data_IF_098944028876
#
_entry.id   IF_098944028876
#
_cell.length_a   1.000
_cell.length_b   1.000
_cell.length_c   1.000
_cell.angle_alpha   90.00
_cell.angle_beta   90.00
_cell.angle_gamma   90.00
#
_symmetry.space_group_name_H-M   'P 1'
#
loop_
_entity.id
_entity.type
_entity.pdbx_description
1 polymer ?
#
# COMPACT_ATOMS: atom_id res chain seq x y z
N UNK A 1 -16.43 -1.89 -9.43
CA UNK A 1 -15.62 -1.31 -9.78
C UNK A 1 -13.79 -1.77 -9.83
N UNK A 2 -13.32 -2.18 -7.98
CA UNK A 2 -11.95 -3.60 -8.60
C UNK A 2 -12.20 -4.37 -9.03
N UNK A 3 -13.37 -5.31 -9.36
CA UNK A 3 -13.74 -6.31 -10.08
C UNK A 3 -13.02 -5.65 -11.44
N UNK A 4 -13.86 -4.90 -12.37
CA UNK A 4 -13.44 -4.44 -13.76
C UNK A 4 -11.92 -4.09 -13.82
N UNK A 5 -11.40 -3.53 -12.94
CA UNK A 5 -9.84 -2.88 -12.88
C UNK A 5 -9.42 -4.60 -12.98
N UNK A 6 -9.72 -5.32 -12.33
CA UNK A 6 -9.24 -6.79 -11.88
C UNK A 6 -8.99 -7.42 -13.11
N UNK A 7 -10.50 -7.47 -13.92
CA UNK A 7 -11.09 -8.25 -15.17
C UNK A 7 -10.16 -7.70 -16.21
N UNK A 8 -9.73 -6.44 -16.45
CA UNK A 8 -8.83 -5.62 -17.50
C UNK A 8 -7.58 -6.06 -16.98
N UNK A 9 -7.08 -6.19 -15.95
CA UNK A 9 -5.75 -6.75 -15.96
C UNK A 9 -5.65 -8.28 -16.04
N UNK A 10 -6.56 -9.11 -15.83
CA UNK A 10 -6.58 -10.51 -15.82
C UNK A 10 -6.59 -10.84 -17.35
N UNK A 11 -7.14 -9.94 -18.57
CA UNK A 11 -7.32 -10.19 -19.70
C UNK A 11 -6.18 -9.75 -20.55
N UNK A 12 -5.27 -8.69 -19.77
CA UNK A 12 -4.47 -8.30 -20.33
C UNK A 12 -2.97 -8.70 -20.32
N UNK A 13 -3.16 -9.36 -19.21
CA UNK A 13 -1.57 -10.81 -18.28
C UNK A 13 -1.93 -11.54 -18.64
N UNK A 14 -3.32 -12.15 -19.69
CA UNK A 14 -3.01 -13.44 -20.64
C UNK A 14 -3.20 -13.63 -21.50
N UNK A 15 -2.42 -12.00 -22.26
CA UNK A 15 -2.17 -12.02 -23.88
C UNK A 15 -0.54 -12.61 -24.05
N UNK A 16 -0.25 -13.16 -25.23
CA UNK A 16 0.94 -14.21 -25.70
C UNK A 16 1.59 -13.34 -25.66
N UNK A 17 1.81 -11.51 -25.78
CA UNK A 17 3.11 -10.99 -25.70
C UNK A 17 3.43 -10.56 -24.51
N UNK A 18 2.93 -11.09 -23.25
CA UNK A 18 4.20 -11.13 -22.14
C UNK A 18 4.28 -12.36 -21.44
N UNK A 19 5.48 -12.80 -20.97
CA UNK A 19 6.00 -13.74 -20.39
C UNK A 19 5.10 -13.50 -18.98
N UNK A 20 3.90 -14.20 -18.91
CA UNK A 20 3.09 -14.77 -17.88
C UNK A 20 2.85 -15.76 -17.36
N UNK A 21 2.89 -16.13 -16.45
CA UNK A 21 2.46 -17.63 -15.77
C UNK A 21 1.58 -17.32 -14.90
N UNK A 22 0.75 -18.17 -14.60
CA UNK A 22 -0.17 -18.06 -14.04
C UNK A 22 -0.97 -19.60 -13.16
N UNK A 23 -0.88 -19.40 -11.99
CA UNK A 23 -1.35 -20.59 -10.62
C UNK A 23 -2.23 -20.30 -10.21
N UNK A 24 -3.05 -21.34 -10.23
CA UNK A 24 -4.42 -21.45 -9.19
C UNK A 24 -4.34 -22.45 -8.10
N UNK A 25 -4.49 -21.76 -6.64
CA UNK A 25 -4.21 -22.44 -5.73
C UNK A 25 -6.17 -22.23 -4.61
N UNK A 26 -6.95 -22.99 -4.61
CA UNK A 26 -7.92 -23.13 -3.43
C UNK A 26 -7.52 -23.63 -2.44
N UNK A 27 -7.66 -22.87 -1.04
CA UNK A 27 -7.38 -23.10 0.20
C UNK A 27 -7.98 -23.07 1.52
N UNK A 28 -9.02 -23.77 1.87
CA UNK A 28 -10.16 -24.08 2.05
C UNK A 28 -11.16 -22.56 2.14
N UNK A 29 -11.87 -21.60 2.11
CA UNK A 29 -12.23 -20.65 1.98
C UNK A 29 -12.08 -19.44 1.15
N UNK A 30 -10.96 -19.36 0.12
CA UNK A 30 -9.93 -18.72 0.00
C UNK A 30 -9.01 -19.26 -1.39
N UNK A 31 -9.70 -18.47 -2.38
CA UNK A 31 -8.94 -18.96 -3.85
C UNK A 31 -7.34 -17.87 -3.75
N UNK A 32 -6.71 -18.59 -4.30
CA UNK A 32 -5.29 -17.75 -4.42
C UNK A 32 -4.58 -17.77 -6.29
N UNK A 33 -5.13 -16.79 -6.86
CA UNK A 33 -4.54 -16.52 -8.22
C UNK A 33 -2.80 -15.81 -8.18
N UNK A 34 -2.43 -16.53 -8.74
CA UNK A 34 -0.94 -16.47 -8.78
C UNK A 34 -0.50 -15.95 -9.90
N UNK A 35 0.50 -14.63 -10.04
CA UNK A 35 0.91 -13.90 -11.52
C UNK A 35 1.88 -13.70 -11.49
N UNK A 36 3.27 -13.97 -12.20
CA UNK A 36 3.89 -14.08 -12.58
C UNK A 36 4.56 -13.41 -13.94
N UNK A 37 4.35 -12.40 -13.92
CA UNK A 37 4.88 -11.37 -15.37
C UNK A 37 6.66 -10.97 -15.27
N UNK A 38 7.29 -11.05 -16.52
CA UNK A 38 8.62 -10.64 -16.49
C UNK A 38 8.39 -9.57 -17.64
N UNK A 39 8.19 -8.46 -17.17
CA UNK A 39 8.05 -6.93 -17.96
C UNK A 39 9.56 -6.24 -18.60
N UNK A 40 10.13 -7.27 -18.96
CA UNK A 40 11.66 -6.64 -19.17
C UNK A 40 12.71 -5.63 -18.64
N UNK A 41 12.14 -4.78 -17.45
CA UNK A 41 12.77 -4.10 -16.34
C UNK A 41 12.80 -4.73 -14.93
N UNK A 42 11.61 -5.55 -14.70
CA UNK A 42 11.16 -5.74 -13.27
C UNK A 42 10.93 -7.41 -13.54
N UNK A 43 10.69 -8.24 -12.19
CA UNK A 43 9.47 -9.31 -12.50
C UNK A 43 8.64 -9.18 -11.08
N UNK A 44 7.30 -8.98 -11.85
CA UNK A 44 6.14 -8.90 -10.56
C UNK A 44 5.50 -9.92 -10.53
N UNK A 45 5.55 -10.21 -9.09
CA UNK A 45 4.99 -11.56 -8.65
C UNK A 45 3.75 -11.12 -7.66
N UNK A 46 2.30 -11.50 -8.40
CA UNK A 46 1.51 -11.12 -7.79
C UNK A 46 0.63 -12.39 -7.24
N UNK A 47 0.10 -11.92 -5.92
CA UNK A 47 -0.88 -12.89 -5.22
C UNK A 47 -2.63 -12.31 -5.18
N UNK A 48 -3.40 -12.63 -5.27
CA UNK A 48 -4.39 -11.73 -5.39
C UNK A 48 -5.48 -12.48 -4.35
N UNK A 49 -5.89 -12.74 -3.54
CA UNK A 49 -6.46 -13.59 -2.80
C UNK A 49 -8.37 -13.26 -2.65
N UNK A 50 -9.04 -13.53 -3.31
CA UNK A 50 -10.06 -14.05 -3.03
C UNK A 50 -11.30 -14.57 -1.93
N UNK A 51 -12.21 -14.31 -1.71
CA UNK A 51 -13.07 -14.95 -0.79
C UNK A 51 -14.33 -14.76 -1.32
N UNK A 52 -15.52 -15.74 -1.40
CA UNK A 52 -16.99 -15.58 -1.86
C UNK A 52 -17.06 -14.59 -3.71
N UNK A 53 -15.71 -14.75 -4.39
CA UNK A 53 -15.75 -14.06 -5.11
C UNK A 53 -15.69 -12.42 -5.40
N UNK A 54 -14.88 -11.64 -4.27
CA UNK A 54 -14.77 -10.67 -3.93
C UNK A 54 -13.13 -10.93 -3.65
N UNK A 55 -12.42 -9.50 -3.89
CA UNK A 55 -10.79 -9.61 -3.52
C UNK A 55 -10.73 -8.79 -2.34
N UNK A 56 -10.07 -9.57 -1.29
CA UNK A 56 -9.45 -9.29 0.16
C UNK A 56 -8.33 -8.60 0.31
N UNK A 57 -7.20 -9.10 -0.75
CA UNK A 57 -5.97 -8.82 -0.60
C UNK A 57 -5.56 -8.68 -2.03
N UNK A 58 -4.02 -8.49 -1.98
CA UNK A 58 -3.32 -8.31 -3.11
C UNK A 58 -2.18 -8.02 -2.51
N UNK A 59 -0.99 -9.38 -2.62
CA UNK A 59 0.19 -9.41 -1.95
C UNK A 59 1.18 -9.36 -3.75
N UNK A 60 2.11 -8.10 -4.02
CA UNK A 60 3.13 -8.05 -4.94
C UNK A 60 4.36 -7.82 -4.78
N UNK A 61 5.24 -8.99 -5.33
CA UNK A 61 6.61 -8.35 -4.87
C UNK A 61 7.02 -8.21 -5.91
N UNK A 62 7.97 -7.21 -5.89
CA UNK A 62 9.09 -6.75 -7.25
C UNK A 62 10.33 -6.72 -7.01
N UNK A 63 11.12 -7.59 -8.60
CA UNK A 63 12.55 -7.64 -8.01
C UNK A 63 12.92 -6.79 -9.29
N UNK A 64 13.55 -5.59 -8.65
CA UNK A 64 14.36 -4.50 -9.90
C UNK A 64 15.55 -5.28 -10.38
N UNK A 65 16.09 -4.63 -11.21
CA UNK A 65 17.55 -4.94 -11.72
C UNK A 65 18.61 -4.58 -11.30
N UNK A 66 18.49 -3.87 -10.31
CA UNK A 66 19.74 -2.79 -9.47
C UNK A 66 19.64 -3.59 -8.44
N UNK A 67 18.80 -4.81 -7.91
CA UNK A 67 18.91 -5.49 -6.71
C UNK A 67 17.87 -4.65 -5.66
N UNK A 68 17.02 -3.66 -5.49
CA UNK A 68 16.36 -3.45 -5.26
C UNK A 68 15.06 -4.20 -5.27
N UNK A 69 14.38 -4.07 -3.76
CA UNK A 69 13.24 -4.85 -3.67
C UNK A 69 11.79 -3.86 -3.24
N UNK A 70 10.98 -4.24 -3.34
CA UNK A 70 9.89 -4.35 -2.84
C UNK A 70 8.90 -5.10 -2.59
N UNK A 71 8.17 -5.48 -1.52
CA UNK A 71 7.20 -5.81 -1.01
C UNK A 71 5.79 -5.26 -1.26
N UNK A 72 4.78 -5.00 -1.72
CA UNK A 72 3.46 -4.49 -1.30
C UNK A 72 2.40 -5.40 -0.85
N UNK A 73 1.68 -4.87 -0.07
CA UNK A 73 0.42 -5.82 0.37
C UNK A 73 -0.84 -4.31 0.36
N UNK A 74 -1.36 -4.59 0.09
CA UNK A 74 -2.76 -4.09 -0.46
C UNK A 74 -3.88 -4.93 0.25
N UNK A 75 -4.94 -4.47 1.56
CA UNK A 75 -6.20 -4.81 1.55
C UNK A 75 -7.22 -4.09 1.81
N UNK A 76 -8.52 -5.00 0.88
CA UNK A 76 -9.01 -4.09 0.68
C UNK A 76 -10.33 -4.52 1.87
N UNK A 77 -10.99 -3.46 2.46
CA UNK A 77 -12.34 -3.64 4.13
C UNK A 77 -12.77 -2.33 3.63
N UNK A 78 -14.03 -2.96 3.84
CA UNK A 78 -15.14 -2.40 3.96
C UNK A 78 -15.02 -0.87 3.08
N UNK A 79 -14.91 0.26 3.81
CA UNK A 79 -14.56 1.42 3.85
C UNK A 79 -13.54 2.27 2.85
N UNK A 80 -12.56 1.44 2.95
CA UNK A 80 -10.83 1.79 3.07
C UNK A 80 -10.04 0.66 2.17
N UNK A 81 -9.42 1.27 1.24
CA UNK A 81 -8.40 0.08 0.85
C UNK A 81 -6.95 0.58 1.71
N UNK A 82 -5.92 -0.40 2.67
CA UNK A 82 -4.93 -0.26 3.00
C UNK A 82 -4.05 -0.57 2.65
N UNK A 83 -3.01 0.11 2.19
CA UNK A 83 -1.44 -0.53 1.66
C UNK A 83 -0.45 -0.54 2.34
N UNK A 84 0.69 -1.38 2.32
CA UNK A 84 1.94 -1.11 2.90
C UNK A 84 3.02 -1.58 1.59
N UNK A 85 3.93 -0.96 1.39
CA UNK A 85 5.09 -1.16 0.40
C UNK A 85 6.12 -1.07 1.39
N UNK A 86 7.10 -2.35 1.23
CA UNK A 86 8.29 -2.38 1.79
C UNK A 86 9.40 -2.15 1.46
N UNK A 87 10.36 -1.31 1.00
CA UNK A 87 11.45 -1.67 0.25
C UNK A 87 12.58 -2.20 0.83
N UNK A 88 12.99 -2.72 0.62
CA UNK A 88 14.26 -3.34 0.98
C UNK A 88 15.71 -3.81 0.00
N UNK A 89 16.62 -4.35 0.97
CA UNK A 89 18.20 -4.98 0.17
C UNK A 89 18.48 -6.00 1.26
N UNK A 90 18.58 -7.09 0.64
CA UNK A 90 18.82 -8.82 1.23
C UNK A 90 17.61 -8.68 2.25
N UNK A 91 17.84 -8.80 3.68
CA UNK A 91 16.74 -8.93 4.73
C UNK A 91 17.18 -7.86 5.59
N UNK A 92 17.44 -6.40 4.94
CA UNK A 92 17.39 -5.56 5.28
C UNK A 92 15.82 -4.19 4.67
N UNK A 93 15.21 -3.76 6.09
CA UNK A 93 14.03 -2.98 5.52
C UNK A 93 14.72 -1.29 5.41
N UNK A 94 14.71 -1.06 4.16
CA UNK A 94 15.10 0.45 3.48
C UNK A 94 13.73 1.62 3.92
N UNK A 95 12.98 1.04 3.76
CA UNK A 95 12.02 2.35 4.32
C UNK A 95 10.58 1.64 3.90
N UNK A 96 9.77 2.48 4.27
CA UNK A 96 7.86 1.77 4.06
C UNK A 96 7.02 2.97 3.92
N UNK A 97 6.27 2.64 3.05
CA UNK A 97 5.29 3.72 2.43
C UNK A 97 4.09 3.07 2.80
N UNK A 98 3.43 3.59 3.76
CA UNK A 98 1.26 3.51 3.86
C UNK A 98 0.70 4.07 3.05
N UNK A 99 -0.08 3.64 2.86
CA UNK A 99 -1.35 4.32 1.95
C UNK A 99 -2.38 3.93 2.63
N UNK A 100 -3.71 5.10 2.54
CA UNK A 100 -5.16 4.66 2.59
C UNK A 100 -5.82 5.60 2.01
N UNK A 101 -6.63 4.71 0.73
CA UNK A 101 -7.36 5.57 0.16
C UNK A 101 -8.96 4.44 0.18
N UNK A 102 -9.94 4.70 -1.26
CA UNK A 102 -11.25 4.35 -1.10
C UNK A 102 -11.04 3.09 -2.46
N UNK A 103 -12.14 2.79 -2.63
CA UNK A 103 -12.52 1.61 -3.27
C UNK A 103 -12.56 2.11 -5.01
N UNK A 104 -13.21 3.19 -4.90
CA UNK A 104 -14.23 4.29 -5.98
C UNK A 104 -12.24 5.13 -6.91
N UNK A 105 -11.40 5.14 -5.87
CA UNK A 105 -10.36 6.16 -6.41
C UNK A 105 -8.92 5.16 -6.58
N UNK A 106 -8.98 3.79 -6.70
CA UNK A 106 -8.47 2.80 -7.94
C UNK A 106 -9.05 3.50 -9.20
N UNK A 107 -7.38 3.10 -10.38
CA UNK A 107 -7.93 3.42 -11.33
C UNK A 107 -6.98 2.80 -12.18
N UNK A 108 -7.43 2.06 -13.27
CA UNK A 108 -6.37 1.57 -14.35
C UNK A 108 -4.82 2.15 -14.44
N UNK A 109 -4.31 1.53 -14.35
CA UNK A 109 -2.70 1.48 -14.38
C UNK A 109 -2.24 2.50 -15.99
N UNK A 110 -1.67 3.06 -16.28
CA UNK A 110 -1.62 3.64 -17.32
C UNK A 110 -0.60 3.31 -18.26
N UNK A 111 0.61 2.65 -17.48
CA UNK A 111 1.37 2.06 -18.09
C UNK A 111 1.27 0.05 -18.61
N UNK A 112 -0.29 -0.01 -17.72
CA UNK A 112 -0.73 -1.44 -17.78
C UNK A 112 0.10 -2.30 -17.47
N UNK A 113 0.87 -2.10 -16.52
CA UNK A 113 1.93 -3.18 -15.75
C UNK A 113 1.06 -3.98 -14.36
N UNK A 114 0.28 -2.68 -13.86
CA UNK A 114 -0.20 -2.92 -12.06
C UNK A 114 -2.02 -3.20 -12.56
N UNK A 115 -1.97 -4.02 -11.72
CA UNK A 115 -3.67 -4.51 -11.34
C UNK A 115 -4.40 -3.09 -11.20
N UNK A 116 -3.91 -2.20 -10.71
CA UNK A 116 -4.33 -0.66 -10.43
C UNK A 116 -3.30 0.13 -9.75
N UNK A 117 -3.90 1.64 -9.99
CA UNK A 117 -2.77 2.64 -9.16
C UNK A 117 -4.19 3.46 -8.14
N UNK A 118 -3.24 4.33 -7.34
CA UNK A 118 -4.16 5.30 -6.45
C UNK A 118 -4.32 6.59 -7.39
N UNK A 119 -5.56 6.59 -8.19
CA UNK A 119 -5.80 8.07 -8.58
C UNK A 119 -6.16 9.07 -7.67
N UNK A 120 -6.82 8.52 -6.04
CA UNK A 120 -6.53 9.39 -5.15
C UNK A 120 -6.10 8.50 -3.86
N UNK A 121 -5.84 9.21 -3.08
CA UNK A 121 -5.44 8.80 -1.96
C UNK A 121 -5.66 9.88 -0.79
N UNK A 122 -6.52 9.31 0.51
CA UNK A 122 -6.48 10.22 1.88
C UNK A 122 -5.35 10.22 2.74
N UNK A 123 -4.37 9.85 2.76
CA UNK A 123 -3.33 10.08 3.28
C UNK A 123 -2.15 8.99 2.42
N UNK A 124 -0.97 9.35 2.68
CA UNK A 124 0.20 8.73 2.20
C UNK A 124 1.52 9.49 2.91
N UNK A 125 1.99 7.98 3.46
CA UNK A 125 3.25 8.00 4.91
C UNK A 125 4.61 7.71 3.94
N UNK A 126 5.72 8.20 4.36
CA UNK A 126 6.96 7.33 3.74
C UNK A 126 7.90 7.66 4.88
N UNK A 127 8.67 6.20 5.58
CA UNK A 127 9.47 6.08 6.85
C UNK A 127 10.50 5.64 5.70
N UNK A 128 11.71 5.96 6.27
CA UNK A 128 12.81 5.97 5.61
C UNK A 128 13.62 5.49 7.07
N UNK A 129 15.02 4.87 6.66
CA UNK A 129 15.71 3.95 7.98
C UNK A 129 16.95 5.30 8.27
N UNK A 130 16.67 5.44 9.51
CA UNK A 130 17.67 6.27 10.00
C UNK A 130 18.75 4.84 10.44
N UNK A 131 20.24 5.35 9.85
CA UNK A 131 21.09 4.75 9.81
C UNK A 131 21.61 4.71 11.21
N UNK A 132 21.77 5.24 12.24
CA UNK A 132 21.93 4.95 13.32
C UNK A 132 21.11 3.94 14.62
N UNK A 133 20.07 4.79 14.78
CA UNK A 133 19.26 3.46 15.26
C UNK A 133 18.15 2.74 14.80
N UNK A 134 18.65 2.65 13.23
CA UNK A 134 18.36 1.40 12.84
C UNK A 134 16.20 1.44 12.63
N UNK A 135 16.03 2.31 12.68
CA UNK A 135 14.50 2.53 12.93
C UNK A 135 14.32 3.64 11.86
N UNK A 136 12.95 3.47 11.40
CA UNK A 136 11.93 4.01 10.19
C UNK A 136 11.99 4.99 10.88
N UNK A 137 11.94 6.29 10.40
CA UNK A 137 11.32 7.65 10.50
C UNK A 137 10.41 8.04 9.43
N UNK A 138 9.45 8.36 10.34
CA UNK A 138 8.22 9.26 9.35
C UNK A 138 9.11 10.59 8.72
N UNK A 139 9.50 10.44 7.33
CA UNK A 139 9.77 11.39 6.56
C UNK A 139 9.27 11.98 5.92
N UNK A 140 7.88 11.50 5.18
CA UNK A 140 7.17 12.14 4.60
C UNK A 140 6.13 11.73 4.29
N UNK A 141 4.69 12.88 4.52
CA UNK A 141 3.40 12.61 4.94
C UNK A 141 2.41 13.98 4.19
N UNK A 142 1.74 13.27 3.22
CA UNK A 142 1.00 14.14 2.41
C UNK A 142 -0.91 13.72 2.67
N UNK A 143 -1.65 14.94 2.72
CA UNK A 143 -3.20 14.42 2.69
C UNK A 143 -4.02 14.54 0.73
N UNK A 144 -5.07 14.13 0.82
CA UNK A 144 -6.03 14.85 -0.41
C UNK A 144 -5.39 14.39 -1.71
N UNK A 145 -4.32 13.42 -1.83
CA UNK A 145 -3.32 13.29 -3.08
C UNK A 145 -4.47 12.69 -4.16
N UNK A 146 -4.79 13.54 -4.84
CA UNK A 146 -5.85 13.52 -6.57
C UNK A 146 -4.32 13.74 -7.69
N UNK A 147 -4.43 12.25 -8.34
CA UNK A 147 -3.52 12.34 -9.58
C UNK A 147 -4.50 13.30 -10.97
N UNK A 148 -5.53 13.83 -10.84
CA UNK A 148 -6.13 13.86 -12.13
C UNK A 148 -6.17 15.59 -12.20
N UNK A 149 -6.36 16.38 -10.86
CA UNK A 149 -6.19 17.50 -10.27
C UNK A 149 -4.82 18.18 -10.14
N UNK A 150 -3.67 16.92 -9.66
CA UNK A 150 -2.70 17.83 -9.79
C UNK A 150 -2.65 17.69 -7.94
N UNK A 151 -3.74 17.69 -6.87
CA UNK A 151 -3.55 18.21 -5.91
C UNK A 151 -3.07 17.44 -4.93
N UNK A 152 -2.21 18.01 -4.22
CA UNK A 152 -2.48 17.30 -2.17
C UNK A 152 -1.71 18.37 -1.11
N UNK A 153 -1.76 18.13 0.03
CA UNK A 153 -1.58 18.64 0.78
C UNK A 153 -0.42 17.95 1.60
N UNK A 154 1.18 18.58 1.22
CA UNK A 154 2.12 17.82 2.38
C UNK A 154 1.89 18.54 3.54
N UNK A 155 1.86 17.34 4.64
CA UNK A 155 2.17 17.99 5.95
C UNK A 155 3.82 17.97 6.55
N UNK A 156 4.58 16.92 5.56
CA UNK A 156 5.85 16.72 6.08
C UNK A 156 6.93 16.21 5.00
N UNK A 157 7.69 17.04 4.59
CA UNK A 157 8.65 16.89 3.58
C UNK A 157 9.86 17.86 3.43
N UNK A 158 10.50 17.24 2.77
CA UNK A 158 12.00 18.47 3.02
C UNK A 158 11.75 20.29 3.61
N UNK A 159 11.87 20.66 4.73
CA UNK A 159 12.07 22.20 4.78
C UNK A 159 10.21 22.50 4.99
N UNK A 160 9.42 21.21 5.19
CA UNK A 160 7.78 21.19 5.76
C UNK A 160 7.61 20.69 6.66
N UNK A 161 7.36 21.24 8.03
CA UNK A 161 6.88 20.09 8.65
C UNK A 161 5.58 21.52 9.57
N UNK A 162 4.44 20.55 9.42
CA UNK A 162 2.79 21.13 9.82
C UNK A 162 2.65 19.92 10.87
N UNK A 163 2.54 20.39 12.28
CA UNK A 163 1.85 19.75 13.07
C UNK A 163 0.93 19.00 13.25
N UNK A 164 -0.06 20.26 13.06
CA UNK A 164 -1.32 20.17 13.35
C UNK A 164 -2.66 20.92 12.21
N UNK A 165 -3.74 20.25 11.91
CA UNK A 165 -4.26 21.49 11.06
C UNK A 165 -5.85 20.67 10.65
N UNK A 166 -6.15 21.72 10.24
CA UNK A 166 -8.13 21.11 9.21
C UNK A 166 -7.86 21.39 7.67
N UNK A 167 -8.27 20.31 6.75
CA UNK A 167 -7.96 21.12 5.21
C UNK A 167 -9.47 20.29 4.73
N UNK A 168 -9.92 20.81 4.36
CA UNK A 168 -11.17 20.52 3.09
C UNK A 168 -10.73 20.11 1.73
N UNK A 169 -11.32 19.35 1.09
CA UNK A 169 -10.87 18.54 -0.46
C UNK A 169 -12.35 18.29 -0.68
N UNK A 170 -12.85 18.74 -1.64
CA UNK A 170 -14.20 18.12 -2.00
C UNK A 170 -15.41 18.18 -0.93
N UNK A 171 -15.79 17.15 -0.46
CA UNK A 171 -16.62 16.86 0.80
C UNK A 171 -16.00 16.60 2.00
N UNK A 172 -14.93 16.04 1.85
CA UNK A 172 -14.29 15.61 2.83
C UNK A 172 -13.14 16.50 3.75
N UNK A 173 -13.48 16.54 5.04
CA UNK A 173 -12.74 17.27 5.46
C UNK A 173 -11.46 16.32 6.71
N UNK A 174 -10.26 16.67 6.53
CA UNK A 174 -9.30 15.96 7.49
C UNK A 174 -8.56 17.12 8.19
N UNK A 175 -8.66 16.50 9.10
CA UNK A 175 -7.94 16.93 10.59
C UNK A 175 -6.74 16.08 11.32
N UNK A 176 -5.82 16.71 11.58
CA UNK A 176 -4.78 15.95 12.07
C UNK A 176 -3.51 16.42 13.14
N UNK A 177 -2.75 16.03 13.81
CA UNK A 177 -1.93 16.08 14.78
C UNK A 177 -0.49 15.19 14.69
N UNK A 178 0.05 15.87 14.64
CA UNK A 178 1.76 15.05 14.77
C UNK A 178 2.58 15.52 15.43
N UNK A 179 2.46 14.15 16.35
CA UNK A 179 3.19 14.65 18.01
C UNK A 179 3.84 13.86 17.83
N UNK A 180 3.23 12.41 19.06
CA UNK A 180 4.04 11.29 19.28
C UNK A 180 4.09 10.47 18.20
N UNK A 181 2.83 10.53 17.72
CA UNK A 181 2.20 9.67 16.73
C UNK A 181 1.28 10.64 15.82
N UNK A 182 1.31 10.61 14.37
CA UNK A 182 0.12 10.76 13.66
C UNK A 182 -1.57 10.38 13.73
N UNK A 183 -2.09 11.21 14.13
CA UNK A 183 -3.52 11.17 14.42
C UNK A 183 -3.99 11.98 13.16
N UNK A 184 -4.96 10.84 12.61
CA UNK A 184 -5.90 11.60 10.98
C UNK A 184 -7.27 11.22 11.41
N UNK A 185 -8.59 12.31 11.42
CA UNK A 185 -9.45 12.13 11.12
C UNK A 185 -10.13 12.82 9.76
N UNK A 186 -11.00 11.49 9.29
CA UNK A 186 -11.41 11.63 8.18
C UNK A 186 -12.84 12.02 8.54
N UNK A 187 -13.58 13.17 7.50
CA UNK A 187 -14.59 13.68 7.82
C UNK A 187 -15.84 13.62 6.29
N UNK A 188 -16.34 12.57 6.23
CA UNK A 188 -17.44 12.54 4.90
C UNK A 188 -18.28 12.09 5.30
N UNK A 189 -19.14 12.52 6.08
CA UNK A 189 -20.76 11.77 6.56
C UNK A 189 -19.88 12.10 8.16
N UNK A 190 -19.29 10.14 8.47
CA UNK A 190 -19.21 10.65 9.74
C UNK A 190 -17.50 10.61 10.03
N UNK A 191 -16.94 10.30 11.39
CA UNK A 191 -15.64 10.88 11.51
C UNK A 191 -14.58 9.45 11.75
N UNK A 192 -14.23 8.88 10.84
CA UNK A 192 -12.99 8.07 11.06
C UNK A 192 -11.51 8.60 11.90
N UNK A 193 -11.43 7.73 12.72
CA UNK A 193 -10.04 7.71 13.18
C UNK A 193 -8.99 7.14 12.76
N UNK A 194 -7.72 7.42 12.56
CA UNK A 194 -6.76 6.48 12.41
C UNK A 194 -5.57 7.14 12.66
N UNK A 195 -4.81 6.58 13.40
CA UNK A 195 -3.51 6.71 14.15
C UNK A 195 -2.22 6.19 13.83
N UNK A 196 -1.01 6.17 13.41
CA UNK A 196 0.22 6.02 12.62
C UNK A 196 1.14 6.75 13.54
N UNK A 197 2.13 5.05 13.78
CA UNK A 197 3.28 5.87 14.55
C UNK A 197 4.58 7.04 13.78
N UNK A 198 5.11 7.65 14.51
CA UNK A 198 6.25 8.49 13.46
C UNK A 198 7.47 7.54 13.67
N UNK A 199 7.97 6.75 14.31
CA UNK A 199 8.49 6.11 14.42
C UNK A 199 8.31 4.19 14.42
N UNK A 200 8.81 3.67 13.33
CA UNK A 200 8.63 2.18 13.53
C UNK A 200 10.05 1.89 14.02
N UNK A 201 9.93 0.89 14.96
CA UNK A 201 11.16 0.64 15.75
C UNK A 201 11.94 -0.83 14.51
N UNK A 202 12.84 -0.77 14.81
CA UNK A 202 13.89 -1.86 13.95
C UNK A 202 13.28 -3.41 14.03
N UNK A 203 12.46 -3.33 15.16
CA UNK A 203 12.41 -5.04 15.85
C UNK A 203 11.07 -5.54 14.55
N UNK A 204 10.04 -4.19 14.76
CA UNK A 204 8.97 -4.10 14.37
C UNK A 204 8.79 -4.22 12.54
N UNK A 205 9.74 -3.43 12.13
CA UNK A 205 9.90 -2.77 10.48
C UNK A 205 10.10 -4.69 9.89
N UNK A 206 10.79 -5.33 10.64
CA UNK A 206 11.72 -6.71 10.62
C UNK A 206 9.99 -7.76 10.38
N UNK A 207 9.64 -7.56 11.88
CA UNK A 207 8.12 -8.67 11.56
C UNK A 207 6.94 -8.02 10.89
N UNK A 208 7.05 -6.96 10.29
CA UNK A 208 6.54 -6.26 9.03
C UNK A 208 6.88 -7.15 7.88
N UNK A 209 8.44 -7.12 7.78
CA UNK A 209 9.08 -7.66 6.50
C UNK A 209 8.69 -9.28 6.25
N UNK A 210 8.62 -10.00 7.27
CA UNK A 210 8.87 -11.66 7.55
C UNK A 210 7.56 -11.85 7.49
N UNK A 211 6.46 -11.10 8.26
CA UNK A 211 4.80 -11.24 7.75
C UNK A 211 4.63 -11.21 6.53
N UNK A 212 5.19 -10.43 5.94
CA UNK A 212 4.63 -10.19 4.33
C UNK A 212 5.46 -10.91 3.26
N UNK A 213 6.95 -11.39 3.96
CA UNK A 213 7.37 -12.22 2.95
C UNK A 213 6.56 -13.55 3.01
N UNK A 214 5.97 -14.21 4.05
CA UNK A 214 5.63 -15.64 4.52
C UNK A 214 4.28 -15.34 3.77
N UNK A 215 3.69 -16.73 3.62
CA UNK A 215 2.24 -17.10 3.83
C UNK A 215 1.36 -16.04 4.74
N UNK A 216 1.65 -15.72 5.68
CA UNK A 216 1.18 -15.37 6.82
C UNK A 216 0.23 -14.06 7.14
N UNK A 217 0.19 -13.28 5.63
CA UNK A 217 -0.31 -12.11 5.12
C UNK A 217 -1.83 -12.29 4.66
N UNK A 218 -1.77 -13.86 4.72
CA UNK A 218 -3.69 -14.40 4.42
C UNK A 218 -4.41 -14.16 5.37
N UNK A 219 -3.90 -13.42 7.05
CA UNK A 219 -4.19 -13.56 8.45
C UNK A 219 -4.39 -11.68 7.92
N UNK A 220 -4.42 -11.10 6.92
CA UNK A 220 -4.97 -9.78 6.54
C UNK A 220 -4.10 -9.12 7.42
N UNK A 221 -4.79 -7.57 7.43
CA UNK A 221 -3.82 -5.95 8.17
C UNK A 221 -3.97 -6.10 9.30
N UNK A 222 -4.82 -6.94 10.22
CA UNK A 222 -4.42 -6.76 12.08
C UNK A 222 -3.31 -6.95 12.46
N UNK A 223 -2.47 -8.23 12.08
CA UNK A 223 -0.96 -8.34 12.22
C UNK A 223 0.04 -6.61 11.62
N UNK A 224 -0.09 -6.33 10.80
CA UNK A 224 0.52 -5.10 10.32
C UNK A 224 -0.17 -4.03 11.44
N UNK A 225 -1.02 -3.86 11.74
CA UNK A 225 -1.23 -2.55 12.78
C UNK A 225 -0.61 -3.37 14.05
N UNK A 226 -0.75 -4.30 14.63
CA UNK A 226 -0.78 -4.58 15.60
C UNK A 226 1.18 -4.60 15.62
N UNK A 227 1.93 -4.53 14.81
CA UNK A 227 3.29 -4.03 14.69
C UNK A 227 3.78 -2.57 14.36
N UNK A 228 3.05 -2.36 14.14
CA UNK A 228 2.54 -0.37 14.02
C UNK A 228 2.78 0.26 15.10
N UNK A 229 2.15 -0.55 16.46
CA UNK A 229 2.11 0.08 17.40
C UNK A 229 3.41 -0.30 18.35
#
# INVERSE_FOLDING_TARGET
MIKNLLDDYFDRAGQPLRNTEFKYKNKNNFNITHVVEDDEFRILNHRFLFSKDSIKSIWRHQDWMMGDRSIDFTFFYEKYVKSISVRYFEDTVLGIKISLTRHDWLISDPDFRLPYIYGKSDIELWYYLDKETLNLHLSKCRLAYDYKSKHSVTLLDHGVKKNKGAYLYGNTEYRYSIDRDLNLYISDHNIDKFTFPIVIKSNNSKRIFTYLRSYRWLDGWKKIKEYLS
#
